data_IF_050256827484
#
_entry.id   IF_050256827484
#
_cell.length_a   1.000
_cell.length_b   1.000
_cell.length_c   1.000
_cell.angle_alpha   90.00
_cell.angle_beta   90.00
_cell.angle_gamma   90.00
#
_symmetry.space_group_name_H-M   'P 1'
#
loop_
_entity.id
_entity.type
_entity.pdbx_description
1 polymer ?
#
# COMPACT_ATOMS: atom_id res chain seq x y z
N UNK A 1 3.76 22.96 21.47
CA UNK A 1 3.33 21.71 21.29
C UNK A 1 4.56 21.34 20.03
N UNK A 2 4.60 19.93 19.33
CA UNK A 2 5.76 19.29 19.29
C UNK A 2 5.24 19.20 17.72
N UNK A 3 6.60 19.24 16.41
CA UNK A 3 6.05 19.32 15.43
C UNK A 3 5.80 17.37 15.48
N UNK A 4 4.72 16.84 15.06
CA UNK A 4 4.87 15.71 14.25
C UNK A 4 4.07 14.82 12.63
N UNK A 5 4.00 14.18 12.60
CA UNK A 5 3.75 13.41 11.25
C UNK A 5 2.75 12.13 11.49
N UNK A 6 2.21 11.83 10.79
CA UNK A 6 1.21 10.59 10.97
C UNK A 6 0.71 10.30 9.36
N UNK A 7 -0.08 9.33 9.29
CA UNK A 7 -0.72 8.77 8.04
C UNK A 7 -2.19 9.01 8.50
N UNK A 8 -3.48 9.07 7.55
CA UNK A 8 -4.60 8.49 7.60
C UNK A 8 -4.86 7.33 7.16
N UNK A 9 -3.91 6.51 6.82
CA UNK A 9 -4.21 4.89 6.38
C UNK A 9 -3.32 3.83 7.21
N UNK A 10 -2.58 4.32 7.72
CA UNK A 10 -1.79 3.77 9.31
C UNK A 10 -1.29 4.37 10.62
N UNK A 11 -1.16 3.33 11.42
CA UNK A 11 -0.74 4.21 13.40
C UNK A 11 0.64 4.26 12.79
N UNK A 12 1.20 5.19 13.57
CA UNK A 12 2.75 4.85 14.04
C UNK A 12 2.89 3.46 14.61
N UNK A 13 3.84 2.58 14.00
CA UNK A 13 4.18 1.12 14.46
C UNK A 13 3.31 0.06 13.91
N UNK A 14 2.45 0.64 13.37
CA UNK A 14 1.10 -0.38 12.75
C UNK A 14 1.99 -0.99 11.03
N UNK A 15 1.00 -1.40 10.44
CA UNK A 15 1.37 -2.52 9.12
C UNK A 15 0.72 -0.92 8.31
N UNK A 16 1.19 -0.74 6.78
CA UNK A 16 1.30 -0.63 5.62
C UNK A 16 0.01 -1.31 4.94
N UNK A 17 -0.61 -0.59 4.20
CA UNK A 17 -1.56 -1.59 3.58
C UNK A 17 -0.98 -2.24 2.25
N UNK A 18 -1.95 -3.24 1.86
CA UNK A 18 -1.31 -3.75 0.92
C UNK A 18 -0.77 -2.83 -0.37
N UNK A 19 -2.09 -2.08 -0.88
CA UNK A 19 -2.03 -1.08 -1.70
C UNK A 19 -1.12 -0.08 -1.76
N UNK A 20 -0.38 0.04 -0.92
CA UNK A 20 1.02 0.87 -0.61
C UNK A 20 2.60 0.39 -0.88
N UNK A 21 2.40 -1.34 -0.99
CA UNK A 21 3.45 -2.03 -1.22
C UNK A 21 3.97 -2.13 -2.52
N UNK A 22 4.69 -2.97 -2.97
CA UNK A 22 5.18 -3.62 -4.50
C UNK A 22 4.02 -4.89 -4.77
N UNK A 23 3.29 -5.16 -3.91
CA UNK A 23 2.16 -6.21 -4.21
C UNK A 23 0.70 -5.65 -4.51
N UNK A 24 0.64 -4.10 -4.73
CA UNK A 24 -0.34 -3.26 -4.64
C UNK A 24 -0.24 -2.24 -5.54
N UNK A 25 -0.38 -1.06 -5.88
CA UNK A 25 -0.29 -0.15 -6.56
C UNK A 25 1.06 0.91 -6.50
N UNK A 26 1.85 0.16 -5.28
CA UNK A 26 3.10 0.88 -4.91
C UNK A 26 2.92 2.32 -5.38
N UNK A 27 2.00 2.94 -4.98
CA UNK A 27 2.11 4.43 -4.48
C UNK A 27 2.19 5.04 -2.73
N UNK A 28 2.31 5.88 -2.67
CA UNK A 28 3.00 6.92 -1.55
C UNK A 28 2.01 6.72 -0.89
N UNK A 29 1.82 6.27 0.92
CA UNK A 29 0.43 7.01 1.88
C UNK A 29 0.95 8.03 1.36
N UNK A 30 -0.73 8.74 2.17
CA UNK A 30 -1.26 9.81 2.50
C UNK A 30 -0.70 10.50 3.69
N UNK A 31 0.04 11.39 3.65
CA UNK A 31 1.00 11.93 4.96
C UNK A 31 0.63 13.31 5.50
N UNK A 32 0.39 13.93 6.79
CA UNK A 32 0.20 14.85 7.24
C UNK A 32 1.09 15.32 8.21
N UNK A 33 1.11 16.64 8.54
CA UNK A 33 1.71 16.87 9.44
C UNK A 33 0.90 18.07 10.16
N UNK A 34 1.60 18.29 11.57
CA UNK A 34 1.17 19.92 12.06
C UNK A 34 2.88 20.41 13.08
N UNK A 35 2.13 21.32 13.78
CA UNK A 35 3.17 22.16 14.63
C UNK A 35 4.65 22.28 13.52
N UNK A 36 4.52 22.85 12.68
CA UNK A 36 5.69 23.00 11.86
C UNK A 36 6.38 24.06 12.17
N UNK A 37 7.98 24.03 13.26
CA UNK A 37 8.54 25.09 13.57
C UNK A 37 8.23 26.49 13.03
N UNK A 38 8.49 27.44 13.37
CA UNK A 38 8.03 28.91 13.13
C UNK A 38 9.61 29.39 11.93
N UNK A 39 11.13 29.01 12.24
CA UNK A 39 11.74 29.26 11.69
C UNK A 39 12.08 28.56 10.46
N UNK A 40 11.11 27.16 10.15
CA UNK A 40 10.72 26.90 9.07
C UNK A 40 10.91 27.38 7.37
N UNK A 41 12.04 27.15 6.41
CA UNK A 41 11.86 27.74 5.06
C UNK A 41 11.38 26.67 4.28
N UNK A 42 12.15 25.59 4.28
CA UNK A 42 11.18 24.33 3.77
C UNK A 42 10.85 22.79 4.52
N UNK A 43 10.10 22.15 4.04
CA UNK A 43 9.99 20.74 4.33
C UNK A 43 10.51 20.03 3.47
N UNK A 44 11.43 18.84 3.68
CA UNK A 44 11.70 17.68 3.45
C UNK A 44 11.24 16.37 4.01
N UNK A 45 11.42 14.97 3.08
CA UNK A 45 11.02 13.69 3.42
C UNK A 45 11.57 12.78 3.39
N UNK A 46 12.33 11.64 3.95
CA UNK A 46 12.84 10.70 3.64
C UNK A 46 12.00 9.43 4.13
N UNK A 47 12.19 8.38 3.59
CA UNK A 47 11.48 7.23 3.46
C UNK A 47 12.37 5.98 3.70
N UNK A 48 12.87 5.35 4.80
CA UNK A 48 13.87 4.41 4.48
C UNK A 48 13.94 2.46 5.47
N UNK A 49 13.77 1.77 4.87
CA UNK A 49 14.02 0.33 5.51
C UNK A 49 15.48 0.17 6.05
N UNK A 50 15.79 0.36 7.30
CA UNK A 50 16.85 0.24 8.10
C UNK A 50 17.34 -1.34 8.28
N UNK A 51 16.11 -2.75 7.90
CA UNK A 51 15.89 -3.51 8.29
C UNK A 51 16.10 -4.65 7.01
N UNK A 52 15.85 -4.00 5.35
CA UNK A 52 16.46 -4.67 4.37
C UNK A 52 18.11 -4.98 4.51
N UNK A 53 18.69 -6.22 4.08
CA UNK A 53 19.53 -7.31 4.11
C UNK A 53 21.13 -6.78 3.73
N UNK A 54 20.98 -5.07 3.88
CA UNK A 54 21.85 -4.53 2.39
C UNK A 54 22.60 -3.73 3.72
N UNK A 55 24.09 -3.47 3.13
CA UNK A 55 25.16 -2.72 4.06
C UNK A 55 24.87 -1.41 4.77
N UNK A 56 23.65 -0.85 3.97
CA UNK A 56 23.31 0.96 4.48
C UNK A 56 21.74 0.61 3.87
N UNK A 57 20.90 1.41 4.94
CA UNK A 57 19.38 1.24 4.75
C UNK A 57 19.24 1.76 3.40
N UNK A 58 18.00 0.53 2.88
CA UNK A 58 17.27 0.93 1.65
C UNK A 58 16.38 2.23 1.69
N UNK A 59 16.95 2.93 0.63
CA UNK A 59 15.78 4.37 0.72
C UNK A 59 14.67 4.00 -0.35
N UNK A 60 12.91 3.94 0.35
CA UNK A 60 11.82 3.94 -0.80
C UNK A 60 11.38 5.54 -0.97
N UNK A 61 12.25 6.52 -0.93
CA UNK A 61 11.25 7.80 -1.05
C UNK A 61 12.23 9.02 -0.84
N UNK A 62 12.38 9.89 -1.59
CA UNK A 62 12.69 11.38 -0.99
C UNK A 62 12.06 12.70 -1.62
N UNK A 63 11.96 13.19 -0.78
CA UNK A 63 10.89 14.52 -1.05
C UNK A 63 11.72 15.65 -0.74
N UNK A 64 11.28 16.86 -0.99
CA UNK A 64 12.21 18.07 -0.74
C UNK A 64 11.36 19.56 -1.72
N UNK A 65 11.94 20.70 -0.93
CA UNK A 65 11.29 21.90 -1.88
C UNK A 65 10.00 21.96 -1.68
N UNK A 66 9.50 21.55 0.06
CA UNK A 66 8.05 21.19 -0.02
C UNK A 66 8.05 22.72 0.70
N UNK A 67 6.85 23.75 0.55
CA UNK A 67 6.79 25.00 1.30
C UNK A 67 6.02 24.43 2.62
N UNK A 68 6.25 25.25 3.54
CA UNK A 68 6.09 25.26 5.00
C UNK A 68 4.78 25.51 5.29
N UNK A 69 4.03 25.92 4.43
CA UNK A 69 2.30 25.98 4.88
C UNK A 69 1.83 24.79 4.31
N UNK A 70 1.81 24.02 3.30
CA UNK A 70 1.70 22.59 2.64
C UNK A 70 1.44 21.70 3.79
N UNK A 71 0.57 21.25 4.55
CA UNK A 71 0.51 20.12 5.71
C UNK A 71 0.26 18.69 5.49
N UNK A 72 0.21 18.19 4.07
CA UNK A 72 0.33 17.36 3.83
C UNK A 72 0.63 16.59 2.49
N UNK A 73 1.24 15.75 2.37
CA UNK A 73 1.29 14.84 0.67
C UNK A 73 0.32 14.07 0.53
N UNK A 74 -0.96 14.10 -0.57
CA UNK A 74 -2.09 13.31 -0.81
C UNK A 74 -1.18 11.64 -1.14
N UNK A 75 -2.16 10.57 -1.26
CA UNK A 75 -1.37 9.40 -1.50
C UNK A 75 -1.69 9.62 -2.73
N UNK A 76 -0.62 8.72 -3.82
CA UNK A 76 -0.40 8.30 -5.42
C UNK A 76 0.18 9.56 -5.97
N UNK A 77 0.50 10.56 -5.44
CA UNK A 77 1.45 11.66 -6.22
C UNK A 77 2.21 11.04 -7.49
N UNK A 78 2.46 11.50 -8.41
CA UNK A 78 3.15 11.39 -10.32
C UNK A 78 4.22 10.98 -9.36
N UNK A 79 5.23 10.48 -10.07
CA UNK A 79 6.66 9.81 -9.97
C UNK A 79 7.87 10.56 -10.60
N UNK A 80 7.59 11.69 -11.11
CA UNK A 80 8.02 12.46 -11.65
C UNK A 80 8.79 13.58 -10.30
N UNK A 81 10.07 13.71 -11.41
CA UNK A 81 11.38 14.32 -10.11
C UNK A 81 10.93 15.85 -9.77
N UNK A 82 9.82 16.56 -10.85
CA UNK A 82 9.58 17.79 -10.32
C UNK A 82 8.04 17.59 -10.70
N UNK A 83 7.13 18.31 -9.67
CA UNK A 83 5.47 17.94 -9.49
C UNK A 83 5.66 19.73 -8.88
N UNK A 84 4.37 20.07 -10.19
CA UNK A 84 3.93 21.15 -9.66
C UNK A 84 2.29 20.83 -9.05
N UNK A 85 1.73 20.16 -9.22
CA UNK A 85 0.78 19.49 -8.76
C UNK A 85 0.68 17.76 -8.22
N UNK A 86 -0.47 17.48 -7.59
CA UNK A 86 -0.91 18.14 -6.28
C UNK A 86 -0.26 19.27 -5.58
N UNK A 87 1.28 18.73 -5.46
CA UNK A 87 2.20 19.41 -4.74
C UNK A 87 3.33 19.77 -5.41
N UNK A 88 3.29 21.48 -5.25
CA UNK A 88 5.03 21.88 -5.60
C UNK A 88 6.04 21.33 -4.94
N UNK A 89 7.17 20.32 -5.02
CA UNK A 89 7.94 19.83 -4.83
C UNK A 89 8.81 19.24 -5.95
N UNK A 90 10.26 18.73 -5.15
CA UNK A 90 11.22 17.83 -6.18
C UNK A 90 11.44 16.63 -5.21
N UNK A 91 11.18 15.53 -6.26
CA UNK A 91 11.68 13.93 -5.67
C UNK A 91 13.21 13.43 -6.15
N UNK A 92 13.94 12.93 -5.31
CA UNK A 92 14.63 12.09 -5.34
C UNK A 92 14.58 10.83 -6.10
N UNK A 93 15.77 10.05 -6.17
CA UNK A 93 16.51 8.68 -6.51
C UNK A 93 16.39 7.65 -5.13
N UNK A 94 15.16 6.96 -5.33
CA UNK A 94 15.49 5.99 -4.34
C UNK A 94 16.47 4.74 -4.84
N UNK A 95 17.12 3.22 -3.62
CA UNK A 95 18.10 2.90 -3.81
C UNK A 95 17.56 1.97 -5.27
N UNK A 96 15.99 1.90 -5.76
CA UNK A 96 16.32 1.05 -6.85
C UNK A 96 16.90 2.17 -7.99
N UNK A 97 17.19 3.28 -8.18
CA UNK A 97 17.38 4.41 -8.94
C UNK A 97 16.37 4.96 -10.01
N UNK A 98 15.50 4.37 -9.36
CA UNK A 98 13.78 5.17 -9.51
C UNK A 98 13.58 6.78 -9.22
N UNK A 99 12.75 6.81 -9.51
CA UNK A 99 12.09 8.44 -9.05
C UNK A 99 10.53 8.23 -8.36
N UNK A 100 10.82 8.73 -7.13
CA UNK A 100 9.97 9.16 -6.43
C UNK A 100 9.46 7.27 -5.25
N UNK A 101 8.47 7.39 -5.18
CA UNK A 101 7.93 5.78 -3.67
C UNK A 101 8.23 4.74 -4.32
N UNK A 102 8.78 4.09 -3.80
CA UNK A 102 9.09 2.54 -4.12
C UNK A 102 8.06 1.73 -2.84
N UNK A 103 7.26 0.80 -2.98
CA UNK A 103 6.67 -0.21 -1.86
C UNK A 103 7.49 -0.69 -1.44
N UNK A 104 7.07 -0.67 -0.19
CA UNK A 104 7.20 -1.99 0.21
C UNK A 104 7.33 -3.53 -0.34
N UNK A 105 8.67 -4.19 -0.42
CA UNK A 105 8.65 -5.46 -0.97
C UNK A 105 9.98 -6.13 -0.07
N UNK A 106 9.49 -6.58 1.02
CA UNK A 106 10.73 -7.34 1.93
C UNK A 106 11.00 -8.80 1.04
N UNK A 107 12.11 -9.13 0.96
CA UNK A 107 12.86 -10.54 0.35
C UNK A 107 11.98 -11.61 1.23
N UNK A 108 11.10 -12.63 0.54
CA UNK A 108 10.19 -13.76 0.97
C UNK A 108 10.98 -14.69 2.13
N UNK A 109 12.32 -14.69 1.55
CA UNK A 109 13.04 -15.78 2.56
C UNK A 109 13.39 -14.98 4.07
N UNK A 110 13.65 -13.65 3.86
CA UNK A 110 14.03 -12.48 4.69
C UNK A 110 12.40 -12.08 5.88
N UNK A 111 12.34 -13.62 6.49
CA UNK A 111 10.85 -13.36 6.88
C UNK A 111 10.61 -12.89 8.21
N UNK A 112 11.55 -11.44 8.77
CA UNK A 112 11.38 -10.65 9.61
C UNK A 112 10.30 -9.41 9.30
N UNK A 113 9.71 -8.81 10.06
CA UNK A 113 9.07 -7.50 9.70
C UNK A 113 9.81 -6.34 9.41
N UNK A 114 9.65 -6.06 8.61
CA UNK A 114 10.69 -4.54 8.31
C UNK A 114 10.15 -3.17 8.65
N UNK A 115 10.59 -2.56 9.07
CA UNK A 115 9.89 -0.93 9.42
C UNK A 115 10.66 -0.06 8.21
N UNK A 116 9.83 1.01 7.80
CA UNK A 116 9.54 1.90 7.00
C UNK A 116 9.73 3.00 7.72
N UNK A 117 10.47 3.52 7.53
CA UNK A 117 10.63 5.15 9.22
C UNK A 117 10.46 6.15 7.80
N UNK A 118 9.31 6.88 7.66
CA UNK A 118 9.11 8.34 7.35
C UNK A 118 9.50 9.09 8.25
N UNK A 119 10.67 10.32 8.06
CA UNK A 119 11.17 11.14 8.66
C UNK A 119 10.98 12.49 7.74
N UNK A 120 10.20 13.19 8.36
CA UNK A 120 9.95 14.70 7.84
C UNK A 120 10.64 15.74 8.54
N UNK A 121 11.37 16.48 8.00
CA UNK A 121 12.44 17.55 8.25
C UNK A 121 11.60 19.15 8.27
N UNK A 122 12.09 19.55 9.06
CA UNK A 122 11.81 21.49 8.70
C UNK A 122 13.09 21.91 8.59
N UNK A 123 13.18 22.42 7.57
CA UNK A 123 14.87 23.08 7.70
C UNK A 123 14.52 24.57 7.10
N UNK A 124 16.10 25.24 8.04
CA UNK A 124 15.93 26.62 8.35
C UNK A 124 16.74 27.22 6.58
N UNK A 125 16.87 26.83 5.86
CA UNK A 125 16.87 27.25 4.68
C UNK A 125 16.78 26.25 3.63
N UNK A 126 16.05 26.56 2.24
CA UNK A 126 15.75 26.20 0.81
C UNK A 126 16.80 25.23 0.38
N UNK A 127 16.62 24.17 -0.06
CA UNK A 127 17.78 23.51 -0.54
C UNK A 127 17.98 23.97 -2.10
N UNK A 128 18.83 24.15 -2.11
CA UNK A 128 19.51 24.34 -3.80
C UNK A 128 19.94 23.04 -4.82
N UNK A 129 19.72 22.32 -4.03
CA UNK A 129 19.38 20.50 -4.40
C UNK A 129 18.86 20.18 -5.85
N UNK A 130 19.03 19.80 -6.55
CA UNK A 130 18.61 19.51 -8.10
C UNK A 130 17.61 18.94 -8.37
N UNK A 131 16.62 18.37 -8.63
CA UNK A 131 15.43 17.25 -8.64
C UNK A 131 16.18 15.80 -8.95
N UNK A 132 16.17 14.96 -8.62
CA UNK A 132 16.24 13.44 -8.73
C UNK A 132 17.76 13.14 -7.59
N UNK A 133 18.03 14.07 -7.26
CA UNK A 133 18.84 13.86 -6.38
C UNK A 133 18.87 12.12 -5.15
N UNK A 134 19.83 11.82 -5.00
CA UNK A 134 20.05 10.52 -3.91
C UNK A 134 20.41 10.78 -3.18
N UNK A 135 20.17 9.60 -1.99
CA UNK A 135 20.68 9.54 -0.83
C UNK A 135 21.80 10.18 0.30
N UNK A 136 22.93 10.32 -0.89
CA UNK A 136 23.61 11.08 -0.14
C UNK A 136 23.60 12.53 -0.40
N UNK A 137 23.34 13.02 -1.69
CA UNK A 137 23.23 14.49 -2.00
C UNK A 137 22.21 15.20 -0.53
N UNK A 138 21.31 14.49 -0.71
CA UNK A 138 20.50 14.82 -0.15
C UNK A 138 20.51 15.05 1.61
N UNK A 139 21.42 13.83 1.96
CA UNK A 139 21.91 14.10 3.41
C UNK A 139 22.77 15.29 3.68
N UNK A 140 24.10 15.44 2.76
CA UNK A 140 24.46 16.57 2.69
C UNK A 140 24.40 17.79 2.49
N UNK A 141 23.10 17.65 1.86
CA UNK A 141 22.32 19.05 1.30
C UNK A 141 21.34 19.60 2.83
N UNK A 142 21.40 18.32 4.05
CA UNK A 142 20.49 18.75 4.97
C UNK A 142 21.13 19.18 6.14
N UNK A 143 22.57 18.63 5.98
CA UNK A 143 23.49 18.09 7.24
C UNK A 143 23.95 19.61 7.74
N UNK A 144 23.37 20.24 9.14
CA UNK A 144 23.24 21.57 9.91
C UNK A 144 21.69 22.30 9.42
N UNK A 145 21.08 22.33 8.86
CA UNK A 145 20.05 23.08 8.01
C UNK A 145 18.64 22.41 9.07
N UNK A 146 18.43 21.13 9.74
CA UNK A 146 17.80 20.36 10.36
C UNK A 146 17.28 21.49 11.57
N UNK A 147 16.20 22.19 11.72
CA UNK A 147 15.68 22.38 12.76
C UNK A 147 14.20 21.63 14.08
N UNK A 148 13.90 20.61 13.16
CA UNK A 148 13.14 20.16 13.81
C UNK A 148 12.48 18.66 12.81
N UNK A 149 12.41 17.71 13.36
CA UNK A 149 12.27 16.20 12.91
C UNK A 149 11.15 15.66 13.43
N UNK A 150 10.07 14.97 12.87
CA UNK A 150 8.94 14.40 13.20
C UNK A 150 9.39 13.12 12.07
N UNK A 151 8.83 11.93 13.23
CA UNK A 151 8.89 9.98 12.38
C UNK A 151 7.34 9.69 12.65
N UNK A 152 7.08 8.98 11.45
CA UNK A 152 6.32 7.57 11.79
C UNK A 152 6.48 6.37 11.07
N UNK A 153 6.98 5.31 12.00
CA UNK A 153 7.02 4.07 11.36
C UNK A 153 5.99 3.50 11.06
N UNK A 154 6.14 3.28 9.45
CA UNK A 154 4.87 1.57 9.07
C UNK A 154 5.80 0.16 9.32
N UNK A 155 5.03 -0.47 9.35
CA UNK A 155 5.45 -1.52 9.42
C UNK A 155 5.11 -2.66 7.86
N UNK A 156 6.21 -3.62 7.56
CA UNK A 156 5.37 -4.58 6.42
C UNK A 156 6.36 -6.27 6.28
N UNK A 157 5.63 -7.42 6.62
CA UNK A 157 5.98 -8.49 6.49
C UNK A 157 5.46 -9.19 5.07
N UNK A 158 6.29 -9.61 4.30
CA UNK A 158 5.43 -10.19 3.23
C UNK A 158 5.63 -11.77 3.41
N UNK A 159 4.11 -12.22 3.72
CA UNK A 159 4.10 -13.04 4.21
C UNK A 159 3.89 -14.69 2.53
N UNK A 160 4.62 -15.87 3.02
CA UNK A 160 4.61 -16.83 2.06
C UNK A 160 3.30 -17.07 1.51
N UNK A 161 2.76 -16.97 -0.07
CA UNK A 161 1.54 -17.56 0.18
C UNK A 161 1.26 -19.04 0.58
N UNK A 162 0.20 -18.79 1.25
CA UNK A 162 -0.30 -20.38 2.33
C UNK A 162 -0.53 -21.45 0.96
N UNK A 163 0.40 -22.68 1.20
CA UNK A 163 0.19 -23.65 0.50
C UNK A 163 -1.54 -23.84 0.29
N UNK A 164 -2.25 -23.96 -0.79
CA UNK A 164 -3.89 -24.55 -0.72
C UNK A 164 -3.47 -25.68 -0.46
N UNK A 165 -4.02 -26.25 0.34
CA UNK A 165 -3.55 -27.52 0.76
C UNK A 165 -4.56 -28.74 0.30
N UNK A 166 -3.54 -29.45 -0.84
CA UNK A 166 -4.16 -30.55 -1.65
C UNK A 166 -5.07 -31.29 -1.32
N UNK A 167 -6.31 -30.84 -0.44
CA UNK A 167 -7.33 -31.70 0.15
C UNK A 167 -8.71 -31.46 -0.69
N UNK A 168 -8.95 -30.66 -1.92
CA UNK A 168 -10.27 -30.93 -2.57
C UNK A 168 -10.24 -31.60 -3.88
N UNK A 169 -9.15 -32.74 -3.84
CA UNK A 169 -9.11 -33.23 -4.98
C UNK A 169 -9.52 -35.28 -4.17
N UNK A 170 -10.44 -35.35 -3.69
CA UNK A 170 -10.26 -37.01 -3.60
C UNK A 170 -11.85 -37.35 -3.59
N UNK A 171 -13.14 -36.72 -3.71
CA UNK A 171 -14.39 -37.05 -3.61
C UNK A 171 -15.27 -37.07 -5.23
N UNK A 172 -14.66 -37.52 -6.07
CA UNK A 172 -15.56 -37.98 -7.06
C UNK A 172 -14.31 -38.87 -8.04
N UNK A 173 -14.41 -39.87 -7.71
CA UNK A 173 -14.39 -41.35 -8.33
C UNK A 173 -13.98 -42.44 -7.08
N UNK A 174 -14.78 -42.62 -6.32
CA UNK A 174 -14.49 -44.01 -5.77
C UNK A 174 -15.91 -44.54 -5.21
N UNK A 175 -17.04 -45.26 -6.48
CA UNK A 175 -18.36 -45.46 -6.04
C UNK A 175 -18.60 -46.68 -4.88
N UNK A 176 -19.63 -46.42 -4.27
CA UNK A 176 -19.76 -47.24 -2.94
C UNK A 176 -21.13 -47.79 -3.06
N UNK A 177 -21.79 -48.47 -3.20
CA UNK A 177 -23.13 -48.83 -3.58
C UNK A 177 -24.08 -48.83 -2.32
N UNK A 178 -25.31 -48.39 -2.59
CA UNK A 178 -26.38 -48.54 -1.83
C UNK A 178 -27.64 -49.33 -2.12
N UNK A 179 -27.30 -50.72 -1.43
CA UNK A 179 -28.71 -51.78 -2.00
C UNK A 179 -29.26 -51.24 -1.03
N UNK A 180 -30.75 -50.31 -1.60
CA UNK A 180 -31.70 -50.59 -0.65
C UNK A 180 -32.83 -52.09 -1.06
N UNK A 181 -33.12 -52.73 -0.34
CA UNK A 181 -34.31 -54.03 -0.17
C UNK A 181 -35.09 -52.99 0.40
N UNK A 182 -36.46 -53.12 -1.13
CA UNK A 182 -37.59 -52.57 -0.11
C UNK A 182 -38.75 -53.28 -1.08
N UNK A 183 -39.28 -54.09 -0.76
CA UNK A 183 -40.14 -54.79 -1.18
C UNK A 183 -41.76 -54.15 -0.92
N UNK A 184 -42.56 -53.90 -2.07
CA UNK A 184 -43.35 -54.22 -3.33
C UNK A 184 -44.88 -54.89 -2.25
N UNK A 185 -45.75 -53.58 -2.40
CA UNK A 185 -47.21 -53.15 -3.12
C UNK A 185 -47.74 -52.70 -3.58
N UNK A 186 -48.21 -52.98 -5.27
CA UNK A 186 -49.95 -52.67 -5.54
C UNK A 186 -50.56 -52.21 -4.90
N UNK A 187 -51.34 -51.47 -5.62
CA UNK A 187 -52.46 -51.21 -6.60
C UNK A 187 -52.77 -49.59 -6.97
N UNK A 188 -53.04 -49.88 -8.72
CA UNK A 188 -54.21 -49.04 -9.23
C UNK A 188 -54.20 -47.21 -9.04
N UNK A 189 -54.06 -46.98 -10.36
CA UNK A 189 -55.18 -46.78 -11.64
C UNK A 189 -55.21 -45.22 -11.25
N UNK A 190 -55.53 -44.59 -12.20
CA UNK A 190 -56.04 -43.46 -12.83
C UNK A 190 -55.62 -41.77 -12.91
N UNK A 191 -55.48 -41.21 -14.07
CA UNK A 191 -55.57 -40.93 -15.31
C UNK A 191 -55.75 -39.36 -14.79
N UNK A 192 -55.10 -38.23 -15.54
CA UNK A 192 -55.84 -37.30 -16.88
C UNK A 192 -54.59 -36.04 -16.81
N UNK A 193 -54.20 -35.96 -18.61
CA UNK A 193 -53.58 -35.30 -19.31
C UNK A 193 -53.54 -33.55 -18.81
N UNK A 194 -53.04 -33.06 -18.89
CA UNK A 194 -52.91 -31.54 -19.69
C UNK A 194 -51.64 -30.85 -19.22
N UNK A 195 -51.25 -30.76 -20.42
CA UNK A 195 -50.03 -29.22 -20.77
C UNK A 195 -51.27 -28.74 -21.29
N UNK A 196 -50.95 -27.41 -21.94
CA UNK A 196 -49.45 -26.52 -22.12
C UNK A 196 -49.69 -24.92 -21.07
N UNK A 197 -49.04 -23.83 -20.86
CA UNK A 197 -48.80 -23.05 -22.24
C UNK A 197 -47.75 -21.70 -21.43
N UNK A 198 -46.42 -21.75 -21.95
CA UNK A 198 -45.60 -20.19 -21.25
C UNK A 198 -46.34 -19.36 -21.39
N UNK A 199 -45.69 -18.21 -20.79
CA UNK A 199 -45.52 -17.02 -20.83
C UNK A 199 -44.65 -15.80 -20.12
N UNK A 200 -43.60 -15.66 -21.13
CA UNK A 200 -42.92 -14.64 -21.35
C UNK A 200 -42.98 -13.23 -20.80
N UNK A 201 -41.73 -12.51 -19.26
CA UNK A 201 -41.58 -11.81 -18.88
C UNK A 201 -40.99 -10.82 -19.65
N UNK A 202 -41.58 -9.53 -20.19
CA UNK A 202 -40.81 -8.99 -20.75
C UNK A 202 -41.24 -6.80 -19.95
N UNK A 203 -40.95 -6.50 -19.32
CA UNK A 203 -40.03 -4.92 -19.18
C UNK A 203 -40.81 -4.30 -20.02
N UNK A 204 -40.18 -2.76 -19.26
CA UNK A 204 -40.13 -1.55 -18.83
C UNK A 204 -41.73 -1.05 -19.02
N UNK A 205 -41.85 0.23 -18.19
CA UNK A 205 -40.78 1.41 -18.44
C UNK A 205 -41.83 2.80 -17.51
N UNK A 206 -41.50 3.15 -16.52
CA UNK A 206 -41.01 4.88 -16.48
C UNK A 206 -42.33 5.81 -16.87
N UNK A 207 -42.56 6.73 -15.88
CA UNK A 207 -44.08 7.48 -15.92
C UNK A 207 -44.23 7.64 -15.04
#
# INVERSE_FOLDING_TARGET
>A
MAFRLWSAEFRNGMRIPVERTALGSSSNPRLGWAEVPLETRELALLCEDPDAPFPKSFVHWIVYGMDPDVKSIPSAIPKDKHLSLPLECKQGRNSMGLVGYTGPNPPFWHRREHRYIFRLFALRETLTLAAGAGRGEFLDAIEGNVVAEAQLTGKYKKTPPQKVSAAIFWTALAGGAALVFGRMTSERRGQRRNHPEERSDEISRAG
#
